data_IF_701563188890
#
_entry.id   IF_701563188890
#
_cell.length_a   1.000
_cell.length_b   1.000
_cell.length_c   1.000
_cell.angle_alpha   90.00
_cell.angle_beta   90.00
_cell.angle_gamma   90.00
#
_symmetry.space_group_name_H-M   'P 1'
#
loop_
_entity.id
_entity.type
_entity.pdbx_description
1 polymer ?
#
# COMPACT_ATOMS: atom_id res chain seq x y z
N UNK A 1 19.95 21.83 9.20
CA UNK A 1 19.31 23.08 9.69
C UNK A 1 19.01 24.12 9.01
N UNK A 2 18.24 24.84 9.75
CA UNK A 2 16.66 25.39 8.82
C UNK A 2 16.38 25.33 7.85
N UNK A 3 16.10 24.43 6.94
CA UNK A 3 15.90 23.63 5.80
C UNK A 3 14.92 22.16 6.70
N UNK A 4 13.73 22.56 4.91
CA UNK A 4 12.49 21.67 4.93
C UNK A 4 12.92 20.41 4.11
N UNK A 5 12.81 19.37 4.16
CA UNK A 5 12.90 18.34 3.35
C UNK A 5 11.31 17.35 3.38
N UNK A 6 10.80 17.05 1.97
CA UNK A 6 10.09 16.42 1.44
C UNK A 6 10.79 15.59 1.18
N UNK A 7 10.24 14.02 1.35
CA UNK A 7 10.68 12.70 1.11
C UNK A 7 9.42 12.20 0.58
N UNK A 8 10.11 11.73 -0.78
CA UNK A 8 9.12 11.21 -1.65
C UNK A 8 8.70 9.28 -1.17
N UNK A 9 7.02 9.08 -1.99
CA UNK A 9 6.56 7.94 -1.57
C UNK A 9 7.27 7.22 -2.90
N UNK A 10 6.98 5.96 -2.64
CA UNK A 10 6.88 5.16 -3.73
C UNK A 10 6.07 5.25 -5.38
N UNK A 11 5.02 5.74 -4.80
CA UNK A 11 3.76 6.50 -5.57
C UNK A 11 4.21 7.44 -6.69
N UNK A 12 3.40 7.70 -7.69
CA UNK A 12 4.08 8.63 -8.83
C UNK A 12 3.15 9.66 -7.98
N UNK A 13 1.69 9.97 -7.88
CA UNK A 13 1.22 10.79 -6.62
C UNK A 13 2.22 10.92 -5.36
N UNK A 14 2.11 11.87 -4.76
CA UNK A 14 2.70 12.55 -3.37
C UNK A 14 2.11 13.02 -2.79
N UNK A 15 1.85 12.99 -1.27
CA UNK A 15 0.47 13.13 -0.59
C UNK A 15 0.98 14.67 -0.19
N UNK A 16 1.93 15.62 -0.10
CA UNK A 16 1.73 17.33 -0.08
C UNK A 16 1.16 17.52 -1.09
N UNK A 17 1.27 16.96 -2.38
CA UNK A 17 0.60 18.23 -3.68
C UNK A 17 -1.06 18.21 -3.18
N UNK A 18 -1.75 17.54 -2.57
CA UNK A 18 -3.07 17.71 -2.00
C UNK A 18 -3.02 19.52 -1.38
N UNK A 19 -2.47 19.70 -0.66
CA UNK A 19 -1.69 21.06 0.15
C UNK A 19 -1.05 21.84 -0.12
N UNK A 20 0.09 22.00 -1.04
CA UNK A 20 0.55 22.79 -0.98
C UNK A 20 0.12 23.42 -2.52
N UNK A 21 0.02 24.72 -1.95
CA UNK A 21 -0.62 25.91 -2.77
C UNK A 21 0.61 26.57 -3.88
N UNK A 22 2.01 26.52 -3.25
CA UNK A 22 2.54 26.71 -4.71
C UNK A 22 2.91 25.80 -5.55
N UNK A 23 2.37 26.05 -6.65
CA UNK A 23 2.07 25.11 -8.15
C UNK A 23 3.68 24.94 -8.52
N UNK A 24 4.31 25.73 -8.76
CA UNK A 24 5.88 25.38 -9.09
C UNK A 24 6.73 24.49 -8.35
N UNK A 25 6.83 24.20 -7.17
CA UNK A 25 7.06 23.43 -6.07
C UNK A 25 6.08 22.16 -6.15
N UNK A 26 4.77 21.98 -6.67
CA UNK A 26 4.11 20.95 -6.71
C UNK A 26 4.45 20.36 -8.16
N UNK A 27 5.21 21.39 -9.02
CA UNK A 27 5.50 20.43 -10.26
C UNK A 27 7.11 20.06 -9.85
N UNK A 28 7.81 20.65 -9.19
CA UNK A 28 9.11 20.26 -9.11
C UNK A 28 9.23 18.54 -8.27
N UNK A 29 8.33 18.93 -7.94
CA UNK A 29 7.83 17.48 -6.64
C UNK A 29 7.34 16.43 -7.80
N UNK A 30 6.19 16.90 -8.29
CA UNK A 30 5.97 15.67 -9.40
C UNK A 30 7.14 14.95 -10.10
N UNK A 31 7.54 16.00 -11.06
CA UNK A 31 8.45 15.83 -11.81
C UNK A 31 10.19 15.19 -11.48
N UNK A 32 10.45 15.29 -10.35
CA UNK A 32 11.22 14.76 -9.48
C UNK A 32 10.87 12.93 -9.25
N UNK A 33 9.50 12.73 -8.71
CA UNK A 33 8.98 11.62 -8.52
C UNK A 33 8.87 10.81 -9.82
N UNK A 34 8.50 11.36 -10.57
CA UNK A 34 8.31 10.52 -12.27
C UNK A 34 9.91 9.91 -12.15
N UNK A 35 10.89 10.73 -12.05
CA UNK A 35 12.05 10.95 -13.15
C UNK A 35 13.18 9.98 -11.69
N UNK A 36 12.07 8.79 -10.58
CA UNK A 36 13.02 7.83 -9.74
C UNK A 36 13.33 6.72 -10.65
N UNK A 37 14.46 6.50 -10.50
CA UNK A 37 15.34 5.24 -11.19
C UNK A 37 15.64 5.46 -12.79
N UNK A 38 15.59 7.17 -13.62
CA UNK A 38 15.57 7.16 -14.99
C UNK A 38 16.24 8.30 -14.66
N UNK A 39 17.50 9.38 -14.34
CA UNK A 39 18.11 10.24 -14.05
C UNK A 39 19.51 9.88 -14.74
N UNK A 40 19.72 8.82 -15.15
CA UNK A 40 21.67 9.00 -15.93
C UNK A 40 22.44 9.05 -14.93
N UNK A 41 22.30 8.92 -13.27
CA UNK A 41 22.88 8.68 -12.05
C UNK A 41 23.15 7.29 -12.10
N UNK A 42 24.01 6.77 -11.25
CA UNK A 42 24.37 5.05 -10.60
C UNK A 42 23.40 4.47 -10.11
N UNK A 43 22.38 5.33 -9.93
CA UNK A 43 20.96 4.67 -9.73
C UNK A 43 20.08 4.40 -10.53
N UNK A 44 19.93 4.71 -11.99
CA UNK A 44 19.58 4.61 -13.13
C UNK A 44 19.27 2.70 -13.18
N UNK A 45 17.84 2.82 -13.70
CA UNK A 45 17.35 1.58 -13.29
C UNK A 45 16.95 1.19 -15.12
N UNK A 46 17.19 2.22 -16.17
CA UNK A 46 16.63 1.27 -16.98
C UNK A 46 16.98 0.37 -18.14
N UNK A 47 18.41 0.57 -17.92
CA UNK A 47 19.21 -1.00 -19.04
C UNK A 47 19.19 -1.58 -17.64
N UNK A 48 18.89 -2.25 -16.13
CA UNK A 48 18.46 -3.21 -15.58
C UNK A 48 17.08 -3.30 -15.53
N UNK A 49 15.84 -3.07 -16.02
CA UNK A 49 14.98 -2.95 -16.41
C UNK A 49 14.67 -3.97 -17.71
N UNK A 50 15.61 -2.83 -18.83
CA UNK A 50 15.59 -4.00 -19.98
C UNK A 50 16.31 -5.24 -19.87
N UNK A 51 17.17 -5.68 -19.34
CA UNK A 51 17.79 -6.72 -19.44
C UNK A 51 16.91 -7.60 -18.58
N UNK A 52 16.37 -7.29 -17.43
CA UNK A 52 15.16 -7.83 -16.89
C UNK A 52 14.21 -7.96 -17.80
N UNK A 53 13.54 -7.39 -18.44
CA UNK A 53 12.60 -7.83 -19.22
C UNK A 53 12.88 -9.10 -20.41
N UNK A 54 14.49 -8.74 -21.34
CA UNK A 54 14.43 -9.69 -22.36
C UNK A 54 15.23 -11.10 -21.51
N UNK A 55 15.40 -11.06 -20.15
CA UNK A 55 15.53 -12.72 -19.53
C UNK A 55 14.14 -12.83 -19.25
N UNK A 56 13.19 -12.06 -18.65
CA UNK A 56 11.75 -12.45 -18.64
C UNK A 56 11.59 -13.26 -19.98
N UNK A 57 11.51 -12.92 -21.24
CA UNK A 57 11.28 -13.35 -22.22
C UNK A 57 11.96 -14.95 -22.89
N UNK A 58 12.98 -14.43 -22.46
CA UNK A 58 14.08 -15.88 -23.10
C UNK A 58 13.84 -16.74 -21.45
N UNK A 59 13.34 -17.15 -21.19
CA UNK A 59 13.11 -17.41 -19.56
C UNK A 59 12.00 -18.18 -20.36
N UNK A 60 11.00 -17.88 -20.58
CA UNK A 60 9.33 -17.98 -20.78
C UNK A 60 9.37 -18.86 -22.33
N UNK A 61 10.52 -18.15 -23.34
CA UNK A 61 10.56 -19.22 -24.29
C UNK A 61 11.29 -20.65 -24.06
N UNK A 62 12.49 -20.82 -23.16
CA UNK A 62 12.76 -22.06 -22.91
C UNK A 62 12.28 -22.97 -22.43
N UNK A 63 11.15 -22.32 -21.45
CA UNK A 63 10.03 -22.64 -20.68
C UNK A 63 8.32 -23.01 -21.71
N UNK A 64 9.14 -23.14 -23.09
CA UNK A 64 8.17 -23.56 -24.02
C UNK A 64 6.69 -22.46 -24.23
N UNK A 65 6.86 -21.50 -23.59
CA UNK A 65 5.53 -20.48 -23.33
C UNK A 65 6.27 -19.00 -24.53
N UNK A 66 5.03 -18.40 -25.25
CA UNK A 66 5.12 -17.51 -26.39
C UNK A 66 5.97 -15.88 -25.10
N UNK A 67 5.19 -15.93 -24.10
CA UNK A 67 6.01 -14.45 -23.60
C UNK A 67 6.05 -14.92 -22.13
N UNK A 68 6.17 -13.72 -21.21
CA UNK A 68 6.08 -13.87 -19.38
C UNK A 68 5.31 -13.95 -19.01
N UNK A 69 4.20 -13.08 -19.86
CA UNK A 69 3.08 -13.46 -19.28
C UNK A 69 2.17 -14.31 -19.03
N UNK A 70 2.52 -15.31 -20.36
CA UNK A 70 1.47 -16.73 -20.61
C UNK A 70 2.20 -17.33 -19.22
N UNK A 71 3.34 -17.71 -19.23
CA UNK A 71 4.30 -18.44 -18.26
C UNK A 71 4.19 -18.22 -16.89
N UNK A 72 3.73 -16.32 -16.42
CA UNK A 72 3.72 -16.40 -15.41
C UNK A 72 2.04 -16.03 -14.70
N UNK A 73 1.31 -16.35 -15.45
CA UNK A 73 -0.34 -16.86 -15.21
C UNK A 73 -0.83 -18.53 -15.44
N UNK A 74 -0.01 -19.38 -15.81
CA UNK A 74 -0.41 -20.59 -15.78
C UNK A 74 -0.61 -20.84 -14.33
N UNK A 75 -0.33 -20.80 -13.48
CA UNK A 75 -0.35 -20.76 -11.80
C UNK A 75 -0.97 -19.48 -11.51
N UNK A 76 -1.76 -18.81 -11.84
CA UNK A 76 -2.59 -17.95 -11.38
C UNK A 76 -4.21 -17.97 -12.13
N UNK A 77 -5.68 -17.55 -10.75
CA UNK A 77 -6.90 -17.93 -10.96
C UNK A 77 -7.14 -17.20 -12.65
N UNK A 78 -6.25 -16.35 -12.94
CA UNK A 78 -6.91 -15.50 -14.69
C UNK A 78 -6.42 -16.15 -15.62
N UNK A 79 -5.35 -17.48 -15.67
CA UNK A 79 -4.63 -18.67 -16.76
C UNK A 79 -4.18 -18.04 -17.58
N UNK A 80 -4.79 -16.71 -18.56
CA UNK A 80 -4.47 -16.39 -19.87
C UNK A 80 -4.20 -15.18 -19.53
N UNK A 81 -3.39 -14.49 -20.52
CA UNK A 81 -3.16 -13.23 -20.70
C UNK A 81 -4.52 -12.47 -21.64
N UNK A 82 -5.39 -13.31 -22.49
CA UNK A 82 -6.35 -13.38 -23.19
C UNK A 82 -7.60 -12.40 -22.23
N UNK A 83 -7.75 -13.48 -20.95
CA UNK A 83 -8.82 -12.71 -19.98
C UNK A 83 -8.56 -11.81 -19.60
N UNK A 84 -6.77 -11.74 -19.19
CA UNK A 84 -6.49 -10.43 -18.03
C UNK A 84 -7.14 -9.51 -19.22
N UNK A 85 -6.33 -9.28 -20.38
CA UNK A 85 -6.58 -8.30 -21.14
C UNK A 85 -7.63 -8.05 -21.36
N UNK A 86 -9.01 -8.95 -21.54
CA UNK A 86 -10.30 -8.61 -21.77
C UNK A 86 -11.24 -8.24 -20.55
N UNK A 87 -10.46 -8.67 -19.41
CA UNK A 87 -11.34 -7.69 -18.03
C UNK A 87 -10.86 -6.82 -17.97
N UNK A 88 -9.17 -6.26 -18.12
CA UNK A 88 -8.81 -4.51 -17.90
C UNK A 88 -9.35 -3.50 -19.62
N UNK A 89 -9.30 -3.80 -20.74
CA UNK A 89 -10.36 -3.29 -21.87
C UNK A 89 -11.91 -3.51 -21.30
N UNK A 90 -12.62 -4.25 -20.93
CA UNK A 90 -13.91 -4.14 -20.75
C UNK A 90 -14.04 -3.04 -19.45
N UNK A 91 -13.47 -2.76 -18.23
CA UNK A 91 -13.20 -1.77 -17.34
C UNK A 91 -12.71 -0.54 -17.92
N UNK A 92 -11.77 -0.73 -18.30
CA UNK A 92 -10.77 1.12 -19.26
C UNK A 92 -11.86 1.70 -19.77
N UNK A 93 -12.74 1.91 -20.80
CA UNK A 93 -13.44 2.88 -21.12
C UNK A 93 -14.00 3.49 -19.95
N UNK A 94 -15.20 3.06 -19.52
CA UNK A 94 -15.98 3.51 -17.89
C UNK A 94 -14.44 4.54 -17.26
N UNK A 95 -13.85 3.71 -16.93
CA UNK A 95 -12.54 4.38 -16.19
C UNK A 95 -12.11 6.00 -16.37
N UNK A 96 -12.08 5.34 -18.09
CA UNK A 96 -11.11 6.83 -18.56
C UNK A 96 -12.63 7.99 -18.65
N UNK A 97 -13.70 7.31 -19.31
CA UNK A 97 -15.03 8.41 -19.01
C UNK A 97 -15.40 9.05 -17.83
N UNK A 98 -14.71 8.39 -16.57
CA UNK A 98 -14.96 8.99 -15.56
C UNK A 98 -13.92 9.99 -14.91
N UNK A 99 -12.45 9.33 -15.56
CA UNK A 99 -11.09 10.59 -15.00
C UNK A 99 -11.13 11.53 -16.01
N UNK A 100 -11.85 11.95 -17.34
CA UNK A 100 -12.28 12.77 -18.02
C UNK A 100 -13.45 13.82 -17.29
N UNK A 101 -14.39 12.90 -16.63
CA UNK A 101 -15.33 14.25 -16.15
C UNK A 101 -14.78 14.70 -14.78
N UNK A 102 -14.10 13.84 -14.35
CA UNK A 102 -13.15 14.37 -13.06
C UNK A 102 -12.16 15.88 -13.65
N UNK A 103 -11.61 15.45 -14.67
CA UNK A 103 -10.82 16.36 -14.86
C UNK A 103 -11.30 17.46 -15.84
N UNK A 104 -12.47 17.37 -16.41
CA UNK A 104 -13.43 19.00 -16.40
C UNK A 104 -13.69 19.72 -15.23
N UNK A 105 -14.33 18.86 -14.47
CA UNK A 105 -14.55 19.69 -12.86
C UNK A 105 -13.16 20.20 -12.82
N UNK A 106 -12.01 19.78 -12.50
CA UNK A 106 -10.77 20.11 -11.86
C UNK A 106 -10.56 21.22 -12.62
N UNK A 107 -10.22 21.18 -14.15
CA UNK A 107 -10.25 22.69 -15.33
C UNK A 107 -11.30 23.68 -14.68
N UNK A 108 -12.76 23.55 -14.45
CA UNK A 108 -13.74 24.49 -14.12
C UNK A 108 -13.31 25.02 -13.05
N UNK A 109 -12.92 24.53 -11.76
CA UNK A 109 -12.45 24.97 -10.65
C UNK A 109 -11.29 25.73 -10.64
N UNK A 110 -9.91 25.62 -11.80
CA UNK A 110 -9.21 26.06 -12.22
C UNK A 110 -9.66 27.58 -12.68
N UNK A 111 -10.56 27.58 -13.72
CA UNK A 111 -10.70 28.74 -14.68
C UNK A 111 -11.84 29.66 -13.64
N UNK A 112 -12.37 29.10 -12.68
CA UNK A 112 -13.42 29.81 -11.47
C UNK A 112 -12.70 30.96 -10.93
N UNK A 113 -11.56 30.18 -10.64
CA UNK A 113 -9.73 30.87 -9.46
C UNK A 113 -9.57 31.82 -10.05
N UNK A 114 -9.95 32.20 -11.53
CA UNK A 114 -8.89 32.88 -12.25
C UNK A 114 -7.49 32.35 -13.00
N UNK A 115 -8.11 31.08 -12.79
CA UNK A 115 -6.01 30.37 -12.96
C UNK A 115 -6.18 30.28 -14.71
N UNK A 116 -5.17 30.81 -15.03
CA UNK A 116 -5.19 31.02 -16.33
C UNK A 116 -4.23 30.00 -17.25
N UNK A 117 -3.69 28.48 -16.33
CA UNK A 117 -3.29 27.38 -16.94
C UNK A 117 -4.10 26.09 -17.32
N UNK A 118 -3.95 25.48 -18.48
CA UNK A 118 -4.69 23.88 -18.39
C UNK A 118 -4.09 22.90 -17.23
N UNK A 119 -5.03 22.20 -16.52
CA UNK A 119 -4.93 21.46 -15.63
C UNK A 119 -3.58 20.12 -16.19
N UNK A 120 -2.79 20.01 -15.33
CA UNK A 120 -1.26 19.66 -15.44
C UNK A 120 -1.54 18.21 -14.38
N UNK A 121 -1.18 16.83 -14.31
CA UNK A 121 -0.87 16.26 -13.33
C UNK A 121 -0.37 16.04 -12.13
N UNK A 122 0.08 17.57 -11.88
CA UNK A 122 0.65 18.11 -10.30
C UNK A 122 -0.52 18.73 -9.80
N UNK A 123 -1.40 19.35 -10.80
CA UNK A 123 -2.33 19.77 -10.48
C UNK A 123 -3.63 19.04 -9.29
N UNK A 124 -3.70 17.84 -10.03
CA UNK A 124 -4.76 17.05 -9.90
C UNK A 124 -4.90 16.80 -8.70
N UNK A 125 -4.18 16.61 -7.60
CA UNK A 125 -4.53 15.97 -6.31
C UNK A 125 -5.07 17.35 -5.75
N UNK A 126 -4.38 18.70 -5.69
CA UNK A 126 -4.96 19.79 -4.82
C UNK A 126 -5.94 20.26 -5.73
N UNK A 127 -6.59 20.49 -7.05
CA UNK A 127 -7.71 20.82 -7.24
C UNK A 127 -8.99 19.88 -6.89
N UNK A 128 -8.64 18.34 -6.66
CA UNK A 128 -9.79 17.34 -5.86
C UNK A 128 -9.72 18.09 -4.55
N UNK A 129 -8.82 18.46 -3.83
CA UNK A 129 -9.71 18.51 -2.01
C UNK A 129 -10.23 20.31 -2.60
N UNK A 130 -10.30 21.01 -3.63
CA UNK A 130 -11.24 22.18 -3.90
C UNK A 130 -12.24 21.53 -4.21
N UNK A 131 -12.32 21.24 -4.98
CA UNK A 131 -13.55 20.50 -5.47
C UNK A 131 -14.38 19.46 -4.75
N UNK A 132 -14.13 19.22 -4.11
CA UNK A 132 -14.43 18.29 -2.60
C UNK A 132 -14.43 19.10 -1.81
N UNK A 133 -13.97 20.28 -1.43
CA UNK A 133 -14.50 21.47 -0.32
C UNK A 133 -15.50 21.97 -0.78
N UNK A 134 -15.88 22.53 -2.47
CA UNK A 134 -16.96 23.19 -2.92
C UNK A 134 -18.52 22.37 -3.13
N UNK A 135 -17.84 21.39 -3.11
CA UNK A 135 -19.51 20.02 -3.52
C UNK A 135 -19.66 19.41 -2.03
N UNK A 136 -18.91 19.21 -1.09
CA UNK A 136 -19.45 18.50 -0.06
C UNK A 136 -19.41 19.25 1.28
N UNK A 137 -18.70 20.86 1.40
CA UNK A 137 -18.45 21.29 1.95
C UNK A 137 -17.75 20.67 3.03
N UNK A 138 -16.42 19.32 2.53
CA UNK A 138 -15.47 18.71 3.56
C UNK A 138 -14.06 18.84 3.21
N UNK A 139 -13.30 18.61 3.96
CA UNK A 139 -11.70 18.79 3.66
C UNK A 139 -11.33 17.47 4.38
N UNK A 140 -10.83 16.56 3.73
CA UNK A 140 -10.16 15.62 4.03
C UNK A 140 -9.57 15.73 5.41
N UNK A 141 -8.55 16.92 5.87
CA UNK A 141 -7.51 17.34 6.56
C UNK A 141 -8.36 17.20 7.95
N UNK A 142 -9.91 17.77 7.82
CA UNK A 142 -10.29 17.45 8.82
C UNK A 142 -10.57 16.28 9.87
N UNK A 143 -10.61 15.45 9.26
CA UNK A 143 -10.48 13.98 9.78
C UNK A 143 -9.15 13.24 10.38
N UNK A 144 -8.01 13.73 9.95
CA UNK A 144 -6.69 13.81 10.42
C UNK A 144 -6.62 13.60 12.05
N UNK A 145 -7.05 14.73 12.75
CA UNK A 145 -7.01 14.66 14.27
C UNK A 145 -7.83 13.31 14.50
N UNK A 146 -8.73 12.55 13.88
CA UNK A 146 -9.34 11.62 15.20
C UNK A 146 -8.81 9.88 14.19
N UNK A 147 -7.85 10.20 13.49
CA UNK A 147 -7.30 9.02 13.29
C UNK A 147 -5.85 8.99 13.66
N UNK A 148 -5.88 8.69 14.99
CA UNK A 148 -4.61 8.92 15.80
C UNK A 148 -4.38 6.68 15.41
N UNK A 149 -2.74 6.96 15.59
CA UNK A 149 -2.52 5.22 14.98
C UNK A 149 -3.39 4.26 15.75
N UNK A 150 -2.66 4.46 17.03
CA UNK A 150 -3.14 3.91 18.14
C UNK A 150 -4.12 3.06 18.10
N UNK A 151 -5.36 4.35 18.88
CA UNK A 151 -6.69 4.34 18.48
C UNK A 151 -6.97 3.85 17.16
N UNK A 152 -6.74 3.76 16.34
CA UNK A 152 -7.06 2.92 14.79
C UNK A 152 -6.54 1.70 15.03
N UNK A 153 -5.12 1.22 15.58
CA UNK A 153 -4.67 -0.47 15.93
C UNK A 153 -5.71 -0.63 17.09
N UNK A 154 -6.04 -0.34 17.66
CA UNK A 154 -6.74 -0.94 19.11
C UNK A 154 -8.26 -1.17 18.74
N UNK A 155 -8.69 0.64 18.78
CA UNK A 155 -10.36 0.65 18.49
C UNK A 155 -10.80 0.51 17.41
N UNK A 156 -9.91 0.37 16.26
CA UNK A 156 -10.21 -0.46 14.73
C UNK A 156 -10.04 -1.47 14.25
N UNK A 157 -8.72 -1.97 14.10
CA UNK A 157 -8.22 -3.22 13.48
C UNK A 157 -8.29 -4.49 14.47
N UNK A 158 -8.22 -3.98 15.46
CA UNK A 158 -8.20 -5.23 16.27
C UNK A 158 -9.14 -5.43 17.25
N UNK A 159 -10.25 -4.18 17.46
CA UNK A 159 -11.59 -4.32 17.79
C UNK A 159 -12.48 -5.25 16.60
N UNK A 160 -12.14 -4.77 15.51
CA UNK A 160 -13.01 -5.39 14.08
C UNK A 160 -12.68 -6.80 14.10
N UNK A 161 -11.84 -7.00 14.57
CA UNK A 161 -11.10 -8.73 14.20
C UNK A 161 -11.55 -9.57 15.45
N UNK A 162 -11.49 -8.72 16.71
CA UNK A 162 -12.42 -9.38 18.47
C UNK A 162 -13.99 -9.73 17.61
N UNK A 163 -14.65 -8.57 16.96
CA UNK A 163 -15.64 -8.59 16.86
C UNK A 163 -15.98 -9.54 15.95
N UNK A 164 -15.12 -10.13 14.77
CA UNK A 164 -15.64 -10.79 13.40
C UNK A 164 -15.25 -12.32 14.28
N UNK A 165 -13.85 -12.41 14.46
CA UNK A 165 -12.93 -13.74 14.73
C UNK A 165 -13.20 -14.06 16.16
N UNK A 166 -13.53 -13.22 17.43
CA UNK A 166 -13.30 -13.58 18.49
C UNK A 166 -11.76 -13.63 19.26
N UNK A 167 -10.90 -12.95 18.24
CA UNK A 167 -9.28 -13.19 18.88
C UNK A 167 -9.12 -11.75 19.53
N UNK A 168 -7.82 -11.95 20.96
CA UNK A 168 -7.72 -10.73 21.36
C UNK A 168 -6.48 -11.02 21.06
N UNK A 169 -5.69 -9.48 21.63
CA UNK A 169 -4.69 -9.06 21.55
C UNK A 169 -3.79 -8.41 22.75
N UNK A 170 -2.28 -9.19 23.11
CA UNK A 170 -1.61 -8.67 24.23
C UNK A 170 -0.29 -7.91 23.62
N UNK A 171 0.10 -7.16 23.98
CA UNK A 171 1.24 -6.51 24.19
C UNK A 171 2.30 -6.64 24.92
N UNK A 172 3.54 -6.88 24.07
CA UNK A 172 4.51 -7.64 24.67
C UNK A 172 6.17 -6.98 24.85
N UNK A 173 6.23 -6.50 25.76
CA UNK A 173 8.01 -5.70 26.01
C UNK A 173 8.48 -6.40 26.22
N UNK A 174 8.43 -7.58 26.05
CA UNK A 174 9.74 -8.16 26.85
C UNK A 174 10.25 -8.91 25.71
N UNK A 175 10.08 -9.23 24.40
CA UNK A 175 10.34 -9.60 23.17
C UNK A 175 11.33 -8.53 22.82
N UNK A 176 12.22 -9.41 21.99
CA UNK A 176 13.40 -8.52 21.13
C UNK A 176 12.90 -7.92 20.02
N UNK A 177 13.00 -7.14 19.85
CA UNK A 177 12.80 -6.15 18.34
C UNK A 177 14.11 -5.98 17.58
N UNK A 178 13.76 -5.18 16.30
CA UNK A 178 14.57 -5.41 15.46
C UNK A 178 14.90 -3.59 15.07
N UNK A 179 14.12 -3.14 15.73
CA UNK A 179 14.18 -1.60 15.53
C UNK A 179 13.14 -1.20 16.81
N UNK A 180 13.61 0.01 16.90
CA UNK A 180 12.64 0.63 18.62
C UNK A 180 11.42 0.82 18.80
N UNK A 181 10.62 0.93 17.25
CA UNK A 181 9.18 1.25 17.14
C UNK A 181 8.54 0.27 16.72
N UNK A 182 9.07 -0.64 16.57
CA UNK A 182 8.64 -2.29 16.08
C UNK A 182 7.39 -2.54 17.80
N UNK A 183 6.26 -2.60 17.56
CA UNK A 183 5.53 -3.39 18.55
C UNK A 183 5.39 -5.01 18.62
N UNK A 184 4.90 -5.57 19.35
CA UNK A 184 5.09 -6.52 19.08
C UNK A 184 3.53 -7.14 20.34
N UNK A 185 2.77 -8.36 19.74
CA UNK A 185 1.47 -8.59 20.43
C UNK A 185 1.37 -9.85 20.51
N UNK A 186 1.40 -10.86 21.52
CA UNK A 186 0.40 -12.03 21.11
C UNK A 186 -0.96 -12.15 20.52
N UNK A 187 -1.37 -13.07 20.09
CA UNK A 187 -2.56 -12.85 19.50
C UNK A 187 -3.22 -14.23 20.06
N UNK A 188 -4.53 -14.47 20.78
CA UNK A 188 -5.12 -15.65 21.30
C UNK A 188 -6.59 -15.38 20.83
N UNK A 189 -6.99 -16.99 20.09
CA UNK A 189 -7.98 -17.70 19.78
C UNK A 189 -9.07 -16.93 21.10
N UNK A 190 -10.47 -16.91 20.67
CA UNK A 190 -11.79 -17.02 21.54
C UNK A 190 -11.41 -17.99 22.81
N UNK A 191 -11.02 -19.08 22.71
CA UNK A 191 -11.15 -20.25 24.04
C UNK A 191 -9.54 -20.05 24.81
N UNK A 192 -8.89 -18.71 24.59
CA UNK A 192 -7.73 -18.27 25.13
C UNK A 192 -6.61 -19.09 24.67
N UNK A 193 -6.60 -19.97 23.91
CA UNK A 193 -5.07 -20.52 23.29
C UNK A 193 -4.27 -19.85 22.52
N UNK A 194 -3.28 -19.62 22.40
CA UNK A 194 -1.60 -19.07 21.61
C UNK A 194 -2.91 -19.25 20.10
N UNK A 195 -2.20 -17.98 19.33
CA UNK A 195 -2.64 -18.02 17.54
C UNK A 195 -1.44 -17.67 17.19
N UNK A 196 -1.13 -16.80 17.68
CA UNK A 196 0.48 -16.55 16.29
C UNK A 196 1.01 -15.21 17.71
N UNK A 197 2.29 -14.65 16.86
CA UNK A 197 2.73 -13.54 17.14
C UNK A 197 2.79 -12.28 16.16
N UNK A 198 1.91 -11.25 16.29
CA UNK A 198 2.05 -9.93 15.54
C UNK A 198 2.92 -8.96 16.03
N UNK A 199 3.31 -9.12 14.39
CA UNK A 199 4.58 -7.58 14.79
C UNK A 199 3.91 -6.38 13.87
N UNK A 200 4.01 -5.27 14.25
CA UNK A 200 3.79 -4.09 13.78
C UNK A 200 4.94 -2.99 13.40
N UNK A 201 5.08 -2.44 12.35
CA UNK A 201 6.35 -1.73 12.27
C UNK A 201 5.20 -0.39 11.25
N UNK A 202 4.94 0.71 12.11
CA UNK A 202 4.26 1.33 11.06
C UNK A 202 5.27 3.02 10.49
N UNK A 203 6.20 2.94 11.14
CA UNK A 203 6.86 4.29 10.64
C UNK A 203 7.56 4.13 9.14
N UNK A 204 7.60 5.26 8.44
CA UNK A 204 8.75 5.07 7.56
C UNK A 204 10.31 5.53 7.81
N UNK A 205 11.06 5.25 7.39
CA UNK A 205 12.63 5.41 7.72
C UNK A 205 13.78 5.07 6.89
N UNK A 206 14.91 5.87 6.55
CA UNK A 206 15.39 5.87 5.34
C UNK A 206 15.99 4.21 4.79
N UNK A 207 16.02 3.49 6.14
CA UNK A 207 16.25 1.68 5.85
C UNK A 207 15.19 1.05 5.41
N UNK A 208 14.58 1.47 5.62
CA UNK A 208 12.59 0.59 4.92
C UNK A 208 12.31 0.73 3.49
N UNK A 209 12.67 0.14 3.02
CA UNK A 209 11.67 0.75 1.56
C UNK A 209 10.04 1.02 1.27
N UNK A 210 9.78 1.76 0.70
CA UNK A 210 8.75 2.41 0.56
C UNK A 210 6.91 1.41 0.36
N UNK A 211 5.89 1.35 0.18
CA UNK A 211 5.28 1.12 0.20
C UNK A 211 4.51 0.57 1.77
N UNK A 212 3.62 -0.36 1.38
CA UNK A 212 3.06 -1.43 2.92
C UNK A 212 3.71 -2.90 2.66
N UNK A 213 3.51 -3.82 3.35
CA UNK A 213 3.61 -5.59 3.32
C UNK A 213 3.32 -5.78 4.53
N UNK A 214 2.83 -6.92 4.31
CA UNK A 214 2.40 -7.88 5.51
C UNK A 214 4.01 -9.31 5.16
N UNK A 215 4.42 -9.60 5.91
CA UNK A 215 5.06 -10.97 5.39
C UNK A 215 5.09 -11.92 7.14
N UNK A 216 5.74 -13.45 6.75
CA UNK A 216 5.63 -14.13 7.77
C UNK A 216 7.12 -14.67 8.23
N UNK A 217 7.89 -14.14 9.41
CA UNK A 217 8.82 -14.61 10.09
C UNK A 217 8.94 -15.65 10.30
N UNK A 218 8.05 -16.46 10.67
CA UNK A 218 7.30 -18.00 10.86
C UNK A 218 6.02 -18.10 10.23
N UNK A 219 5.87 -18.92 9.15
CA UNK A 219 4.80 -19.71 8.57
C UNK A 219 4.13 -20.81 9.54
N UNK A 220 3.04 -20.70 9.23
CA UNK A 220 1.97 -22.31 10.34
C UNK A 220 2.23 -23.36 9.89
N UNK A 221 2.50 -24.29 10.45
CA UNK A 221 2.66 -25.67 9.56
C UNK A 221 2.71 -26.71 10.73
N UNK A 222 1.79 -28.15 10.72
CA UNK A 222 1.10 -28.77 11.88
C UNK A 222 3.08 -29.86 11.60
N UNK A 223 3.49 -30.22 10.31
CA UNK A 223 4.52 -30.94 10.58
C UNK A 223 5.98 -30.14 10.89
N UNK A 224 5.96 -28.90 10.84
CA UNK A 224 7.30 -28.52 12.01
C UNK A 224 6.83 -28.11 12.94
N UNK A 225 5.07 -28.06 13.90
CA UNK A 225 4.92 -27.46 15.11
C UNK A 225 4.94 -26.07 14.98
N UNK A 226 4.69 -25.33 13.89
CA UNK A 226 5.06 -23.76 13.82
C UNK A 226 3.48 -23.15 14.11
N UNK A 227 3.93 -22.16 15.36
CA UNK A 227 2.96 -21.44 14.90
C UNK A 227 3.12 -20.21 14.45
N UNK A 228 2.53 -19.44 13.53
CA UNK A 228 2.57 -18.28 12.46
C UNK A 228 3.21 -17.19 13.34
N UNK A 229 4.59 -16.50 13.21
CA UNK A 229 5.15 -15.10 13.51
C UNK A 229 4.52 -14.12 12.05
N UNK A 230 3.60 -12.87 12.39
CA UNK A 230 3.78 -12.49 11.19
C UNK A 230 3.67 -10.96 11.52
N UNK A 231 3.73 -10.23 10.38
CA UNK A 231 4.44 -9.01 10.48
C UNK A 231 3.82 -7.93 9.43
N UNK A 232 3.59 -7.04 9.99
CA UNK A 232 3.32 -5.45 9.05
C UNK A 232 3.76 -4.58 8.84
N UNK A 233 4.08 -3.90 7.80
CA UNK A 233 5.58 -2.57 7.83
C UNK A 233 4.35 -1.60 6.72
N UNK A 234 4.38 -0.40 7.69
CA UNK A 234 3.26 0.66 7.34
C UNK A 234 4.71 1.62 6.66
N UNK A 235 4.47 2.29 6.03
CA UNK A 235 5.55 3.83 6.03
C UNK A 235 4.73 4.93 6.28
N UNK A 236 4.00 5.08 7.61
CA UNK A 236 3.58 6.52 8.28
C UNK A 236 4.69 7.41 8.41
N UNK A 237 4.80 8.85 8.65
CA UNK A 237 5.43 9.68 8.99
C UNK A 237 5.43 9.26 10.51
N UNK A 238 6.77 9.66 11.32
CA UNK A 238 7.41 9.82 12.72
C UNK A 238 6.86 11.02 12.91
N UNK A 239 5.54 11.18 13.65
CA UNK A 239 5.96 12.38 14.13
C UNK A 239 7.04 12.84 15.47
N UNK A 240 7.62 14.10 15.49
CA UNK A 240 8.43 14.60 16.53
C UNK A 240 7.76 14.18 18.19
N UNK A 241 9.10 13.60 19.09
CA UNK A 241 8.86 13.17 20.34
C UNK A 241 7.86 13.90 21.01
N UNK A 242 6.55 13.00 21.58
CA UNK A 242 5.45 13.56 22.47
C UNK A 242 4.05 13.94 21.15
N UNK A 243 4.53 14.32 20.23
CA UNK A 243 3.04 14.87 19.73
C UNK A 243 2.09 13.03 18.67
N UNK A 244 1.21 13.07 18.69
CA UNK A 244 0.07 12.03 18.21
C UNK A 244 0.86 11.73 16.85
N UNK A 245 0.18 10.29 16.47
CA UNK A 245 0.65 9.99 15.13
C UNK A 245 -0.70 9.97 14.30
N UNK A 246 -1.23 10.85 13.73
CA UNK A 246 -2.32 11.16 12.64
C UNK A 246 -1.95 10.64 11.54
N UNK A 247 -3.11 10.44 11.46
CA UNK A 247 -3.21 9.55 9.74
C UNK A 247 -4.23 9.61 8.75
N UNK A 248 -4.03 10.05 7.81
CA UNK A 248 -4.45 10.20 6.85
C UNK A 248 -5.61 8.77 6.97
N UNK A 249 -6.66 9.07 5.84
CA UNK A 249 -7.61 7.71 5.96
C UNK A 249 -6.85 6.43 5.13
N UNK A 250 -6.46 7.08 3.81
CA UNK A 250 -5.57 6.17 3.24
C UNK A 250 -4.71 5.49 4.11
N UNK A 251 -3.83 5.99 4.96
CA UNK A 251 -2.74 5.36 5.86
C UNK A 251 -3.81 4.22 6.95
N UNK A 252 -4.70 4.82 7.29
CA UNK A 252 -5.93 3.78 7.61
C UNK A 252 -6.60 2.75 7.09
N UNK A 253 -6.91 2.97 5.56
CA UNK A 253 -6.99 1.45 4.82
C UNK A 253 -5.82 0.87 4.54
N UNK A 254 -4.87 1.31 4.36
CA UNK A 254 -3.71 0.53 4.20
C UNK A 254 -3.59 0.26 5.62
N UNK A 255 -3.33 0.33 6.75
CA UNK A 255 -3.29 -0.61 8.17
C UNK A 255 -4.50 -1.75 7.96
N UNK A 256 -5.67 -1.90 7.45
CA UNK A 256 -6.83 -2.75 7.48
C UNK A 256 -6.49 -3.67 6.14
N UNK A 257 -5.84 -2.94 5.10
CA UNK A 257 -5.62 -4.28 3.79
C UNK A 257 -4.74 -4.67 4.60
N UNK A 258 -3.24 -4.45 5.16
CA UNK A 258 -2.03 -5.39 5.61
C UNK A 258 -2.60 -5.90 6.71
N UNK A 259 -3.59 -5.97 7.47
CA UNK A 259 -3.72 -6.41 8.37
C UNK A 259 -4.66 -7.57 8.22
N UNK A 260 -5.80 -7.56 6.51
CA UNK A 260 -6.08 -8.68 6.06
C UNK A 260 -4.77 -9.68 5.39
N UNK A 261 -4.23 -9.78 5.27
CA UNK A 261 -3.32 -10.39 5.06
C UNK A 261 -2.23 -11.06 6.06
N UNK A 262 -2.26 -10.25 7.36
CA UNK A 262 -1.78 -10.78 8.41
C UNK A 262 -2.78 -11.67 8.75
N UNK A 263 -4.39 -11.46 9.03
CA UNK A 263 -5.63 -12.61 9.50
C UNK A 263 -5.76 -14.31 8.49
N UNK A 264 -4.84 -13.49 7.54
CA UNK A 264 -4.57 -14.76 6.23
C UNK A 264 -3.42 -15.65 6.81
N UNK A 265 -2.82 -14.99 7.22
CA UNK A 265 -1.00 -15.91 8.02
C UNK A 265 -1.74 -16.63 9.09
N UNK A 266 -2.03 -15.68 9.97
CA UNK A 266 -1.97 -15.86 11.72
C UNK A 266 -3.13 -17.14 11.86
N UNK A 267 -4.64 -17.22 10.56
CA UNK A 267 -5.56 -18.07 10.61
C UNK A 267 -5.28 -19.48 9.75
N UNK A 268 -3.85 -19.61 9.30
CA UNK A 268 -3.83 -20.77 8.63
C UNK A 268 -3.46 -21.89 9.29
N UNK A 269 -4.28 -23.19 9.20
CA UNK A 269 -4.18 -24.63 9.57
C UNK A 269 -3.85 -25.77 8.64
N UNK A 270 -2.72 -25.86 7.71
CA UNK A 270 -2.57 -26.40 6.77
C UNK A 270 -1.77 -27.56 7.62
N UNK A 271 -1.03 -28.71 7.24
CA UNK A 271 0.22 -29.60 7.34
C UNK A 271 1.39 -29.25 6.76
N UNK A 272 1.28 -28.62 5.80
CA UNK A 272 3.09 -28.62 4.79
C UNK A 272 3.15 -27.02 4.44
N UNK A 273 4.11 -26.84 5.12
CA UNK A 273 4.70 -25.02 4.42
C UNK A 273 4.39 -24.56 3.49
N UNK A 274 4.99 -25.47 3.00
CA UNK A 274 4.05 -24.96 1.00
C UNK A 274 3.24 -24.20 1.06
N UNK A 275 1.78 -24.40 1.69
CA UNK A 275 0.40 -23.84 1.90
C UNK A 275 0.19 -23.11 2.48
N UNK A 276 1.00 -22.78 3.78
CA UNK A 276 0.66 -21.87 4.65
C UNK A 276 0.60 -20.41 4.33
N UNK A 277 -0.17 -19.89 5.21
CA UNK A 277 -0.75 -18.41 5.02
C UNK A 277 -1.05 -17.84 3.51
N UNK A 278 -0.78 -16.99 3.21
CA UNK A 278 -0.20 -15.96 1.90
C UNK A 278 -0.02 -17.17 0.72
N UNK A 279 0.44 -18.44 1.16
CA UNK A 279 0.77 -19.33 -0.12
C UNK A 279 0.06 -19.45 -0.92
N UNK A 280 -0.78 -18.57 -1.65
CA UNK A 280 -1.78 -18.78 -2.82
C UNK A 280 -1.97 -18.12 -3.63
N UNK A 281 -2.13 -18.17 -4.79
CA UNK A 281 -2.57 -17.55 -6.13
C UNK A 281 -2.21 -15.89 -6.10
N UNK A 282 -1.52 -15.45 -6.56
CA UNK A 282 -1.50 -13.77 -6.51
C UNK A 282 -2.65 -13.18 -6.55
N UNK A 283 -3.83 -13.22 -7.62
CA UNK A 283 -4.90 -12.76 -7.54
C UNK A 283 -5.72 -12.95 -6.50
N UNK A 284 -5.53 -13.78 -5.86
CA UNK A 284 -6.43 -14.75 -4.87
C UNK A 284 -5.77 -13.70 -3.07
N UNK A 285 -4.55 -13.44 -3.27
CA UNK A 285 -3.96 -13.06 -2.09
C UNK A 285 -4.70 -11.90 -1.28
N UNK A 286 -4.84 -10.57 -2.33
CA UNK A 286 -5.54 -9.44 -2.36
C UNK A 286 -6.91 -9.46 -2.82
N UNK A 287 -7.97 -10.28 -2.86
CA UNK A 287 -9.18 -10.41 -2.92
C UNK A 287 -9.60 -9.34 -1.94
N UNK A 288 -10.07 -8.17 -2.50
CA UNK A 288 -11.13 -7.02 -2.05
C UNK A 288 -10.81 -5.44 -2.62
N UNK A 289 -11.56 -4.57 -2.16
CA UNK A 289 -11.99 -3.87 -3.73
C UNK A 289 -10.49 -2.80 -3.36
N UNK A 290 -9.62 -3.02 -4.28
CA UNK A 290 -8.60 -2.39 -4.20
C UNK A 290 -8.75 -0.91 -4.62
N UNK A 291 -7.78 -0.34 -4.29
CA UNK A 291 -7.20 0.96 -4.72
C UNK A 291 -5.69 0.18 -4.81
N UNK A 292 -5.04 0.62 -5.82
CA UNK A 292 -3.59 0.15 -6.00
C UNK A 292 -2.70 0.63 -5.43
N UNK A 293 -2.66 -0.41 -4.51
CA UNK A 293 -1.08 -0.45 -3.87
C UNK A 293 0.00 -0.99 -4.74
N UNK A 294 0.53 -0.10 -4.86
CA UNK A 294 1.50 -0.25 -6.28
C UNK A 294 2.96 -1.39 -6.05
N UNK A 295 2.82 -2.47 -5.82
CA UNK A 295 3.82 -3.10 -6.02
C UNK A 295 4.17 -3.75 -7.22
N UNK A 296 4.41 -3.37 -8.31
CA UNK A 296 5.06 -3.93 -9.59
C UNK A 296 6.70 -3.37 -9.30
#
# INVERSE_FOLDING_TARGET
>A
DGKYVLTLRNTSGQPPMASLTNRALRERIHKTSLSRGSRGSDFDNRDVLANVIKLRAERAQLMGYDNHAAYSLENQTAQTPKAVNERLSSLAPKAVANANKEATDLQKMIDAEDGSFKLASWDWDFYTEKVRADRYNFDASQLKPYFEMDNVLQNGVFYAATQLFGITFKERFDLPVYQEDVRVFEVFNEDGSVLALFIFDGYARSSKRGGAWMNAYVGQSKLKGNKPVIANHLNVVKPPKGEPTLMSFDEVITTFHEFGHALHGMFSDVNYPYFAGTSVNFLIVNDGPFRDTSVE
#
